data_IF_086899829184
#
_entry.id   IF_086899829184
#
_cell.length_a   1.000
_cell.length_b   1.000
_cell.length_c   1.000
_cell.angle_alpha   90.00
_cell.angle_beta   90.00
_cell.angle_gamma   90.00
#
_symmetry.space_group_name_H-M   'P 1'
#
loop_
_entity.id
_entity.type
_entity.pdbx_description
1 polymer ?
#
# COMPACT_ATOMS: atom_id res chain seq x y z
N UNK A 1 18.66 0.78 4.56
CA UNK A 1 18.23 -0.02 3.20
C UNK A 1 17.50 0.15 2.55
N UNK A 2 16.32 0.42 1.58
CA UNK A 2 15.19 0.38 1.41
C UNK A 2 14.45 -0.99 1.31
N UNK A 3 12.93 -0.67 1.54
CA UNK A 3 12.40 -1.87 1.52
C UNK A 3 11.35 -1.15 0.62
N UNK A 4 10.48 -2.63 0.27
CA UNK A 4 9.24 -1.99 -0.22
C UNK A 4 8.31 -3.07 0.45
N UNK A 5 7.30 -2.64 0.75
CA UNK A 5 5.80 -2.46 1.13
C UNK A 5 5.02 -2.33 0.31
N UNK A 6 3.57 -3.82 0.67
CA UNK A 6 2.60 -3.86 -0.72
C UNK A 6 1.27 -3.91 0.27
N UNK A 7 0.71 -3.24 0.26
CA UNK A 7 -1.14 -3.60 0.48
C UNK A 7 -1.67 -4.55 -0.48
N UNK A 8 -1.75 -6.05 0.00
CA UNK A 8 -1.53 -7.23 -1.11
C UNK A 8 -3.16 -7.61 -1.12
N UNK A 9 -4.07 -6.74 -0.21
CA UNK A 9 -5.36 -7.54 -0.05
C UNK A 9 -6.40 -7.30 -1.63
N UNK A 10 -5.62 -6.17 -2.24
CA UNK A 10 -6.32 -6.07 -3.80
C UNK A 10 -5.30 -5.52 -4.95
N UNK A 11 -4.07 -6.20 -4.59
CA UNK A 11 -2.88 -5.39 -5.29
C UNK A 11 -2.66 -6.68 -6.79
N UNK A 12 -2.85 -6.51 -7.74
CA UNK A 12 -3.40 -6.78 -9.42
C UNK A 12 -1.63 -7.01 -9.83
N UNK A 13 -0.55 -6.30 -9.39
CA UNK A 13 0.75 -6.23 -9.84
C UNK A 13 1.36 -6.82 -9.06
N UNK A 14 1.53 -8.23 -8.43
CA UNK A 14 2.08 -9.06 -7.06
C UNK A 14 3.59 -9.39 -8.18
N UNK A 15 3.19 -10.03 -9.64
CA UNK A 15 4.36 -10.46 -10.11
C UNK A 15 5.25 -9.50 -10.97
N UNK A 16 4.99 -8.70 -11.03
CA UNK A 16 5.96 -6.93 -11.67
C UNK A 16 6.44 -6.23 -10.17
N UNK A 17 5.90 -7.12 -9.34
CA UNK A 17 6.74 -6.04 -7.77
C UNK A 17 7.68 -7.30 -7.63
N UNK A 18 7.30 -8.44 -7.89
CA UNK A 18 8.51 -9.48 -7.48
C UNK A 18 9.81 -9.30 -8.37
N UNK A 19 9.49 -9.38 -9.68
CA UNK A 19 10.40 -9.18 -11.09
C UNK A 19 11.02 -8.12 -10.70
N UNK A 20 10.72 -6.90 -10.22
CA UNK A 20 11.36 -5.61 -10.19
C UNK A 20 12.30 -5.46 -8.49
N UNK A 21 11.54 -6.37 -7.54
CA UNK A 21 12.03 -6.52 -6.36
C UNK A 21 13.49 -7.45 -6.43
N UNK A 22 13.34 -8.50 -7.34
CA UNK A 22 14.34 -9.57 -7.51
C UNK A 22 15.27 -9.01 -8.26
N UNK A 23 15.18 -7.92 -8.92
CA UNK A 23 16.46 -7.24 -10.38
C UNK A 23 17.13 -6.14 -9.45
N UNK A 24 16.21 -5.91 -8.52
CA UNK A 24 16.98 -4.65 -7.94
C UNK A 24 17.57 -5.25 -6.57
N UNK A 25 17.38 -6.06 -6.25
CA UNK A 25 17.78 -7.31 -4.90
C UNK A 25 17.36 -6.33 -3.57
N UNK A 26 16.07 -5.88 -3.65
CA UNK A 26 15.30 -5.21 -2.63
C UNK A 26 14.35 -6.02 -1.94
N UNK A 27 14.24 -6.13 -0.64
CA UNK A 27 13.95 -6.83 0.46
C UNK A 27 11.75 -6.43 0.71
N UNK A 28 11.25 -6.74 0.20
CA UNK A 28 9.62 -7.08 -0.10
C UNK A 28 8.72 -7.68 0.96
N UNK A 29 8.49 -6.65 1.56
CA UNK A 29 7.22 -7.54 2.51
C UNK A 29 5.55 -7.23 1.40
N UNK A 30 4.72 -8.23 1.38
CA UNK A 30 3.83 -8.42 0.92
C UNK A 30 2.67 -8.41 2.00
N UNK A 31 1.74 -7.51 2.57
CA UNK A 31 0.98 -7.71 4.15
C UNK A 31 -0.63 -7.57 3.81
N UNK A 32 -1.02 -8.55 4.21
CA UNK A 32 -2.25 -8.96 3.91
C UNK A 32 -3.27 -9.71 5.11
N UNK A 33 -4.65 -9.43 5.38
CA UNK A 33 -5.50 -10.05 5.95
C UNK A 33 -5.53 -11.93 5.94
N UNK A 34 -4.91 -12.23 4.79
CA UNK A 34 -5.30 -13.62 4.68
C UNK A 34 -5.41 -14.06 2.98
N UNK A 35 -5.43 -15.08 2.59
CA UNK A 35 -6.07 -15.62 1.22
C UNK A 35 -5.16 -15.66 0.29
N UNK A 36 -3.96 -15.30 0.74
CA UNK A 36 -2.49 -15.15 -0.20
C UNK A 36 -1.75 -15.98 -0.14
N UNK A 37 -1.08 -17.11 -1.30
CA UNK A 37 -0.04 -18.09 -1.32
C UNK A 37 1.17 -17.24 -1.01
N UNK A 38 2.00 -17.67 -0.03
CA UNK A 38 3.22 -17.19 -0.40
C UNK A 38 4.48 -17.57 -1.11
N UNK A 39 4.87 -16.58 -1.69
CA UNK A 39 5.59 -16.89 -2.70
C UNK A 39 7.06 -17.64 -2.28
N UNK A 40 7.71 -17.86 -3.84
CA UNK A 40 8.76 -19.08 -3.82
C UNK A 40 10.25 -18.10 -3.45
N UNK A 41 10.23 -17.10 -3.55
CA UNK A 41 11.24 -15.83 -3.27
C UNK A 41 11.71 -15.49 -2.32
N UNK A 42 13.01 -15.64 -2.06
CA UNK A 42 13.83 -15.63 -0.75
C UNK A 42 13.81 -14.10 -0.57
N UNK A 43 13.71 -13.26 -1.03
CA UNK A 43 13.28 -11.44 -1.11
C UNK A 43 11.97 -11.53 -0.67
N UNK A 44 10.89 -12.30 -0.83
CA UNK A 44 9.82 -11.19 -0.68
C UNK A 44 9.08 -11.92 0.51
N UNK A 45 8.56 -11.43 1.73
CA UNK A 45 8.27 -12.02 3.08
C UNK A 45 6.54 -11.45 2.73
N UNK A 46 5.53 -12.61 2.93
CA UNK A 46 4.43 -12.31 3.20
C UNK A 46 4.14 -12.83 4.90
N UNK A 47 3.37 -11.14 5.17
CA UNK A 47 2.77 -11.26 6.15
C UNK A 47 1.20 -11.10 6.40
N UNK A 48 1.46 -11.75 7.45
CA UNK A 48 -0.42 -12.15 7.35
C UNK A 48 -0.53 -11.48 8.62
N UNK A 49 -1.65 -10.39 7.86
CA UNK A 49 -2.32 -9.78 10.00
C UNK A 49 -2.91 -10.67 10.54
N UNK A 50 -3.89 -9.83 11.20
CA UNK A 50 -5.15 -10.49 11.73
C UNK A 50 -6.26 -9.73 11.30
N UNK A 51 -7.26 -10.46 11.07
CA UNK A 51 -8.65 -9.98 10.84
C UNK A 51 -9.08 -8.85 11.46
N UNK A 52 -9.31 -7.68 10.90
CA UNK A 52 -9.53 -6.53 10.79
C UNK A 52 -9.78 -5.66 10.32
N UNK A 53 -10.22 -3.99 10.22
CA UNK A 53 -10.47 -3.36 9.70
C UNK A 53 -9.48 -2.63 9.34
N UNK A 54 -8.30 -2.05 8.79
CA UNK A 54 -6.98 -1.62 8.20
C UNK A 54 -5.70 -2.20 9.13
N UNK A 55 -6.02 -3.54 9.52
CA UNK A 55 -4.99 -3.80 9.95
C UNK A 55 -3.91 -4.61 9.19
N UNK A 56 -4.00 -4.52 8.02
CA UNK A 56 -2.82 -4.29 6.77
C UNK A 56 -2.39 -3.46 6.70
N UNK A 57 -2.96 -2.12 6.46
CA UNK A 57 -2.63 -0.97 6.77
C UNK A 57 -1.28 -0.04 7.75
N UNK A 58 -1.93 -0.49 9.21
CA UNK A 58 -1.71 -0.07 10.13
C UNK A 58 -0.19 -0.86 10.68
N UNK A 59 0.05 -1.99 10.21
CA UNK A 59 1.20 -2.94 10.12
C UNK A 59 2.24 -1.78 8.78
N UNK A 60 1.32 -1.96 7.57
CA UNK A 60 3.06 -1.16 6.88
C UNK A 60 3.20 0.22 7.79
N UNK A 61 2.39 0.76 8.05
CA UNK A 61 2.57 2.34 8.70
C UNK A 61 3.02 2.02 10.05
N UNK A 62 3.48 1.21 10.77
CA UNK A 62 4.50 0.96 12.14
C UNK A 62 5.87 0.43 11.42
N UNK A 63 5.45 -0.15 10.45
CA UNK A 63 6.87 -0.83 9.86
C UNK A 63 8.10 0.05 8.90
N UNK A 64 7.19 0.79 8.36
CA UNK A 64 7.74 1.29 6.88
C UNK A 64 8.64 3.16 7.56
N UNK A 65 9.66 2.79 7.02
CA UNK A 65 10.60 4.13 7.54
C UNK A 65 11.21 5.07 6.10
N UNK A 66 11.72 5.90 6.35
CA UNK A 66 11.99 7.14 5.21
C UNK A 66 12.79 6.13 4.12
N UNK A 67 11.92 7.09 2.77
CA UNK A 67 12.99 6.61 1.73
C UNK A 67 12.38 5.20 1.38
N UNK A 68 11.40 4.62 2.15
CA UNK A 68 11.19 3.16 1.69
C UNK A 68 10.01 3.10 0.61
N UNK A 69 9.06 2.32 0.45
CA UNK A 69 8.11 2.38 -1.07
C UNK A 69 7.20 1.64 -0.44
N UNK A 70 5.70 2.18 -0.39
CA UNK A 70 4.60 1.92 -0.70
C UNK A 70 4.00 1.49 -1.79
N UNK A 71 3.77 0.89 -2.24
CA UNK A 71 2.18 0.25 -2.69
C UNK A 71 1.15 0.06 -2.33
N UNK A 72 -0.06 0.74 -2.78
CA UNK A 72 -1.05 0.90 -2.68
C UNK A 72 -1.66 1.98 -3.54
N UNK A 73 -3.11 1.36 -3.81
CA UNK A 73 -4.36 2.14 -4.15
C UNK A 73 -4.84 2.82 -2.69
N UNK A 74 -4.90 2.62 -1.77
CA UNK A 74 -5.24 3.11 -1.02
C UNK A 74 -4.70 4.80 -0.27
N UNK A 75 -5.48 5.68 -0.56
CA UNK A 75 -5.44 7.28 -0.34
C UNK A 75 -4.69 7.62 1.24
N UNK A 76 -5.64 6.79 2.04
CA UNK A 76 -5.06 6.99 3.71
C UNK A 76 -4.05 6.44 3.85
N UNK A 77 -3.70 5.05 3.52
CA UNK A 77 -2.86 5.09 3.60
C UNK A 77 -1.51 4.96 2.83
N UNK A 78 -1.45 5.65 1.50
CA UNK A 78 -0.54 6.42 0.69
C UNK A 78 -0.22 7.78 1.76
N UNK A 79 -1.28 8.63 2.15
CA UNK A 79 -0.91 9.53 3.34
C UNK A 79 -0.40 9.61 4.27
N UNK A 80 -0.59 8.39 4.86
CA UNK A 80 0.25 8.12 6.37
C UNK A 80 2.00 7.36 6.46
N UNK A 81 1.88 7.08 5.26
CA UNK A 81 3.84 6.84 4.24
C UNK A 81 4.42 7.95 3.95
N UNK A 82 3.64 8.46 3.26
CA UNK A 82 4.11 10.23 2.98
C UNK A 82 4.54 10.77 4.09
N UNK A 83 3.50 11.23 5.24
CA UNK A 83 4.02 11.53 6.59
C UNK A 83 5.35 11.15 7.55
N UNK A 84 5.42 9.56 6.97
CA UNK A 84 6.94 9.01 7.85
C UNK A 84 7.76 9.47 6.43
N UNK A 85 7.86 9.84 5.40
CA UNK A 85 9.05 10.25 4.83
C UNK A 85 9.17 8.78 3.69
N UNK A 86 8.50 8.16 3.46
CA UNK A 86 7.98 7.40 2.78
C UNK A 86 7.45 7.56 1.72
N UNK A 87 7.81 6.86 -0.08
CA UNK A 87 7.39 6.70 -1.31
C UNK A 87 5.78 6.30 -1.20
N UNK A 88 5.27 6.65 -2.05
CA UNK A 88 3.80 5.94 -2.01
C UNK A 88 3.36 6.09 -3.62
N UNK A 89 3.20 4.65 -4.40
CA UNK A 89 2.86 4.23 -5.63
C UNK A 89 2.04 3.88 -5.75
N UNK A 90 1.01 4.15 -6.83
CA UNK A 90 -0.39 3.49 -7.52
C UNK A 90 0.04 1.95 -7.74
N UNK A 91 -0.86 0.96 -8.09
CA UNK A 91 -0.82 0.05 -8.75
C UNK A 91 -0.46 0.33 -10.33
N UNK A 92 -0.69 1.43 -10.54
CA UNK A 92 -0.06 1.91 -11.93
C UNK A 92 0.90 2.67 -12.19
N UNK A 93 1.97 2.44 -11.07
CA UNK A 93 3.14 2.84 -11.50
C UNK A 93 3.02 4.66 -10.97
N UNK A 94 1.68 5.28 -10.82
CA UNK A 94 1.82 6.65 -10.24
C UNK A 94 2.26 7.03 -9.25
N UNK A 95 2.98 7.65 -8.73
CA UNK A 95 3.33 8.40 -7.40
C UNK A 95 2.32 9.05 -6.42
N UNK A 96 2.02 8.98 -5.52
CA UNK A 96 1.51 10.07 -4.58
C UNK A 96 2.71 11.35 -4.38
N UNK A 97 2.21 12.50 -4.09
CA UNK A 97 2.82 13.46 -3.98
C UNK A 97 2.22 14.67 -2.79
N UNK A 98 3.06 15.15 -1.99
CA UNK A 98 2.52 16.08 -1.06
C UNK A 98 1.06 17.04 -1.69
N UNK A 99 1.81 17.43 -2.51
CA UNK A 99 1.16 18.49 -3.64
C UNK A 99 -0.38 17.49 -4.19
N UNK A 100 -0.49 15.77 -4.06
CA UNK A 100 -1.96 15.48 -4.90
C UNK A 100 -2.98 14.90 -3.55
N UNK A 101 -1.77 14.47 -2.59
CA UNK A 101 -2.73 13.89 -1.60
C UNK A 101 -3.26 14.47 -0.88
N UNK A 102 -3.51 15.45 -0.43
CA UNK A 102 -4.29 16.35 0.25
C UNK A 102 -5.56 16.50 -0.73
N UNK A 103 -5.33 16.88 -2.03
CA UNK A 103 -6.38 16.71 -2.73
C UNK A 103 -7.57 15.60 -2.82
N UNK A 104 -6.77 14.14 -3.26
CA UNK A 104 -7.07 13.16 -3.01
C UNK A 104 -7.62 12.49 -1.82
N UNK A 105 -7.14 13.06 -0.34
CA UNK A 105 -7.79 12.62 0.71
C UNK A 105 -9.19 13.39 0.76
N UNK A 106 -9.00 14.74 0.29
CA UNK A 106 -10.43 15.35 0.28
C UNK A 106 -11.62 14.94 -0.49
N UNK A 107 -10.93 14.62 -1.99
CA UNK A 107 -12.14 13.97 -2.60
C UNK A 107 -12.64 12.97 -2.12
N UNK A 108 -11.35 11.57 -1.65
CA UNK A 108 -12.25 10.52 -0.84
C UNK A 108 -12.77 11.07 0.27
N UNK A 109 -13.36 11.47 1.28
CA UNK A 109 -14.19 12.31 2.30
C UNK A 109 -15.42 12.33 1.59
N UNK A 110 -15.24 12.99 0.82
CA UNK A 110 -16.54 13.26 -0.23
C UNK A 110 -17.66 12.64 -0.61
N UNK A 111 -16.65 11.71 -1.90
CA UNK A 111 -17.13 10.52 -2.03
C UNK A 111 -17.80 9.37 -0.99
N UNK A 112 -17.28 8.80 0.11
CA UNK A 112 -17.57 8.40 1.28
C UNK A 112 -18.90 8.85 1.29
N UNK A 113 -18.66 10.28 1.91
CA UNK A 113 -20.22 11.19 2.73
C UNK A 113 -21.24 11.23 1.74
N UNK A 114 -21.07 10.97 0.12
CA UNK A 114 -21.98 10.95 -0.71
C UNK A 114 -22.58 9.43 -0.44
N UNK A 115 -21.69 8.47 -0.51
CA UNK A 115 -22.02 7.09 -0.22
C UNK A 115 -23.20 6.63 0.70
N UNK A 116 -22.33 7.48 1.94
CA UNK A 116 -23.43 7.31 3.03
C UNK A 116 -24.59 8.04 3.15
N UNK A 117 -24.67 8.81 2.54
CA UNK A 117 -26.06 10.20 2.54
C UNK A 117 -26.96 9.54 1.02
N UNK A 118 -26.37 8.41 0.03
CA UNK A 118 -27.75 7.78 -0.14
C UNK A 118 -27.91 8.04 -2.20
N UNK A 119 -26.68 9.15 -2.60
CA UNK A 119 -28.10 9.36 -3.38
C UNK A 119 -26.89 9.36 -4.65
N UNK A 120 -26.57 7.75 -4.52
CA UNK A 120 -26.35 6.72 -5.76
C UNK A 120 -26.72 5.80 -5.46
N UNK A 121 -27.91 5.06 -5.77
CA UNK A 121 -28.52 3.88 -6.26
C UNK A 121 -28.25 3.49 -7.76
#
# INVERSE_FOLDING_TARGET
>A
MIKIYVDADACPVKNEIEKIATRHNIKTYLVCDGGIRPPLNSLIQLIIVNQGADAADDWIVEYIESADICITNDIPLAGRCLKKGALAIKFNGKPYTNDNIGMALATRKIMEGIREGGEIT
#
